data_IF_478314226418
#
_entry.id   IF_478314226418
#
_cell.length_a   1.000
_cell.length_b   1.000
_cell.length_c   1.000
_cell.angle_alpha   90.00
_cell.angle_beta   90.00
_cell.angle_gamma   90.00
#
_symmetry.space_group_name_H-M   'P 1'
#
loop_
_entity.id
_entity.type
_entity.pdbx_description
1 polymer ?
#
# COMPACT_ATOMS: atom_id res chain seq x y z
N UNK A 1 9.50 14.91 6.16
CA UNK A 1 8.52 14.24 5.69
C UNK A 1 7.50 13.79 6.45
N UNK A 2 6.45 13.87 5.36
CA UNK A 2 4.85 13.67 5.86
C UNK A 2 4.52 12.18 6.31
N UNK A 3 4.15 11.22 7.13
CA UNK A 3 3.67 10.58 7.46
C UNK A 3 2.85 9.98 6.43
N UNK A 4 3.03 8.56 5.89
CA UNK A 4 1.88 7.74 4.73
C UNK A 4 1.09 7.15 5.69
N UNK A 5 -0.19 7.29 5.17
CA UNK A 5 -1.47 6.80 6.52
C UNK A 5 -1.83 5.98 5.44
N UNK A 6 -2.55 4.99 5.68
CA UNK A 6 -2.58 3.71 4.96
C UNK A 6 -3.96 3.29 5.85
N UNK A 7 -5.56 2.85 5.48
CA UNK A 7 -6.57 2.39 6.22
C UNK A 7 -6.91 1.43 6.30
N UNK A 8 -6.95 0.78 7.28
CA UNK A 8 -7.21 -0.68 6.73
C UNK A 8 -8.41 -1.19 7.47
N UNK A 9 -9.25 -1.79 6.80
CA UNK A 9 -10.56 -2.32 7.70
C UNK A 9 -10.67 -3.73 7.19
N UNK A 10 -11.57 -4.27 7.95
CA UNK A 10 -11.72 -5.59 8.08
C UNK A 10 -13.25 -6.18 7.58
N UNK A 11 -12.88 -6.56 6.40
CA UNK A 11 -14.14 -7.23 5.65
C UNK A 11 -14.65 -8.44 6.42
N UNK A 12 -16.22 -8.17 6.95
CA UNK A 12 -16.33 -9.70 7.60
C UNK A 12 -16.81 -10.15 6.46
N UNK A 13 -17.40 -10.53 5.71
CA UNK A 13 -18.20 -10.85 4.79
C UNK A 13 -17.31 -11.77 3.61
N UNK A 14 -15.95 -10.70 3.07
CA UNK A 14 -14.91 -11.60 2.69
C UNK A 14 -13.92 -12.24 3.37
N UNK A 15 -13.99 -12.01 4.88
CA UNK A 15 -12.64 -12.32 5.60
C UNK A 15 -11.51 -12.36 5.37
N UNK A 16 -11.51 -10.99 4.89
CA UNK A 16 -9.89 -10.11 4.56
C UNK A 16 -10.25 -8.61 5.48
N UNK A 17 -8.94 -8.33 5.75
CA UNK A 17 -8.40 -6.71 5.74
C UNK A 17 -7.79 -5.66 3.98
N UNK A 18 -8.86 -4.85 4.01
CA UNK A 18 -8.41 -4.16 2.86
C UNK A 18 -8.28 -2.97 3.08
N UNK A 19 -7.23 -2.64 2.42
CA UNK A 19 -5.93 -1.06 2.78
C UNK A 19 -6.33 -0.58 1.41
N UNK A 20 -6.65 0.70 1.58
CA UNK A 20 -6.69 2.17 1.01
C UNK A 20 -5.91 3.55 1.82
N UNK A 21 -5.38 4.24 0.92
CA UNK A 21 -4.96 5.27 1.15
C UNK A 21 -4.74 7.08 0.56
N UNK A 22 -5.27 7.86 0.82
CA UNK A 22 -5.51 8.92 0.19
C UNK A 22 -3.87 9.83 0.14
N UNK A 23 -2.83 9.27 0.56
CA UNK A 23 -1.68 9.27 0.48
C UNK A 23 -0.72 8.66 -0.85
N UNK A 24 -1.39 7.74 -1.13
CA UNK A 24 -1.23 6.76 -2.41
C UNK A 24 -1.95 5.85 -3.40
N UNK A 25 -1.35 7.29 -4.73
CA UNK A 25 -2.68 7.09 -5.49
C UNK A 25 -2.48 5.99 -6.11
N UNK A 26 -3.94 4.98 -6.14
CA UNK A 26 -3.84 3.40 -7.01
C UNK A 26 -3.64 2.57 -5.92
N UNK A 27 -3.54 2.66 -4.58
CA UNK A 27 -3.66 1.30 -3.45
C UNK A 27 -4.87 1.28 -3.33
N UNK A 28 -5.04 -0.12 -3.41
CA UNK A 28 -6.12 -0.89 -3.33
C UNK A 28 -5.86 -2.04 -3.46
N UNK A 29 -5.62 -3.05 -2.29
CA UNK A 29 -5.31 -4.01 -2.32
C UNK A 29 -6.09 -4.62 -0.38
N UNK A 30 -6.01 -6.07 -0.61
CA UNK A 30 -6.52 -7.10 -0.04
C UNK A 30 -5.56 -8.33 0.86
N UNK A 31 -5.78 -8.95 2.28
CA UNK A 31 -5.07 -9.88 2.62
C UNK A 31 -5.93 -10.69 4.03
N UNK A 32 -6.11 -12.35 4.06
CA UNK A 32 -6.61 -12.78 4.95
C UNK A 32 -6.10 -12.41 6.59
N UNK A 33 -5.40 -11.83 6.60
CA UNK A 33 -4.50 -11.01 7.91
C UNK A 33 -3.69 -9.59 7.95
N UNK A 34 -3.55 -9.47 8.91
CA UNK A 34 -2.66 -7.93 9.03
C UNK A 34 -1.53 -8.21 8.33
N UNK A 35 -0.54 -9.26 8.64
CA UNK A 35 0.76 -9.48 8.47
C UNK A 35 1.04 -9.94 7.27
N UNK A 36 0.10 -10.39 6.41
CA UNK A 36 0.15 -10.43 4.67
C UNK A 36 -0.50 -9.17 4.33
N UNK A 37 -1.23 -8.79 5.03
CA UNK A 37 -1.39 -7.27 3.94
C UNK A 37 0.01 -6.61 4.13
N UNK A 38 0.29 -5.96 5.64
CA UNK A 38 1.65 -5.14 5.66
C UNK A 38 2.81 -5.80 5.13
N UNK A 39 2.71 -6.79 4.54
CA UNK A 39 3.92 -7.36 3.60
C UNK A 39 3.43 -7.30 2.84
N UNK A 40 2.45 -6.89 1.75
CA UNK A 40 1.85 -6.52 0.29
C UNK A 40 2.35 -4.96 0.56
N UNK A 41 2.24 -4.16 1.44
CA UNK A 41 1.99 -2.95 1.17
C UNK A 41 3.59 -2.27 1.37
N UNK A 42 4.35 -3.34 2.23
CA UNK A 42 6.01 -2.76 1.84
C UNK A 42 6.30 -2.58 0.27
N UNK A 43 5.82 -2.86 -0.27
CA UNK A 43 6.09 -3.09 -1.39
C UNK A 43 5.23 -2.23 -2.79
N UNK A 44 4.00 -2.04 -2.67
CA UNK A 44 2.78 -1.71 -3.26
C UNK A 44 3.24 -0.46 -3.22
N UNK A 45 3.67 0.46 -2.11
CA UNK A 45 3.33 1.50 -1.77
C UNK A 45 4.66 1.94 -2.01
N UNK A 46 5.93 1.74 -2.21
CA UNK A 46 6.93 2.59 -3.02
C UNK A 46 7.00 2.40 -4.65
N UNK A 47 6.24 1.49 -5.02
CA UNK A 47 5.93 1.17 -6.50
C UNK A 47 5.05 2.28 -6.65
N UNK A 48 3.68 1.86 -6.22
CA UNK A 48 2.77 3.25 -6.45
C UNK A 48 2.93 4.60 -6.80
N UNK A 49 4.29 4.82 -5.66
CA UNK A 49 4.69 6.46 -5.43
C UNK A 49 5.82 6.17 -6.95
N UNK A 50 6.67 5.51 -7.04
CA UNK A 50 7.33 6.11 -8.01
C UNK A 50 6.20 5.81 -9.78
N UNK A 51 5.45 4.97 -9.94
CA UNK A 51 4.05 5.09 -11.15
C UNK A 51 3.59 6.70 -11.13
N UNK A 52 3.39 6.92 -9.82
CA UNK A 52 2.36 7.92 -10.01
C UNK A 52 3.41 9.27 -9.71
N UNK A 53 4.74 9.03 -10.18
CA UNK A 53 5.87 10.34 -10.18
C UNK A 53 5.92 11.07 -8.83
N UNK A 54 5.28 10.32 -7.64
CA UNK A 54 5.42 11.12 -6.30
C UNK A 54 6.70 11.21 -5.64
N UNK A 55 7.74 9.68 -6.15
CA UNK A 55 9.06 10.21 -5.52
C UNK A 55 9.64 9.37 -7.20
N UNK A 56 10.99 9.69 -7.11
CA UNK A 56 12.16 9.15 -7.93
C UNK A 56 12.44 7.91 -7.81
N UNK A 57 12.48 7.06 -8.93
CA UNK A 57 13.17 5.69 -9.05
C UNK A 57 14.22 5.28 -8.48
N UNK A 58 14.79 4.95 -7.11
CA UNK A 58 16.09 4.86 -6.54
C UNK A 58 17.09 4.43 -7.15
N UNK A 59 18.11 4.63 -7.44
CA UNK A 59 19.40 4.46 -8.20
C UNK A 59 19.67 2.93 -8.43
N UNK A 60 19.30 2.22 -7.44
CA UNK A 60 19.60 0.60 -7.20
C UNK A 60 17.96 -0.48 -7.22
N UNK A 61 17.75 0.21 -8.22
CA UNK A 61 16.32 -0.29 -9.13
C UNK A 61 16.81 -0.52 -10.73
N UNK A 62 18.20 -0.41 -10.89
CA UNK A 62 18.52 -0.50 -12.32
C UNK A 62 19.33 -1.79 -12.61
#
# INVERSE_FOLDING_TARGET
MKPIIVEAIWDVDARVWVASSEDVPGLATEAENIEVLTAKLRNMIPELLILNNLIGRPRNMV
#
